data_IF_266875220796
#
_entry.id   IF_266875220796
#
_cell.length_a   1.000
_cell.length_b   1.000
_cell.length_c   1.000
_cell.angle_alpha   90.00
_cell.angle_beta   90.00
_cell.angle_gamma   90.00
#
_symmetry.space_group_name_H-M   'P 1'
#
loop_
_entity.id
_entity.type
_entity.pdbx_description
1 polymer ?
#
# COMPACT_ATOMS: atom_id res chain seq x y z
N UNK A 1 -26.40 23.59 -6.97
CA UNK A 1 -27.14 22.02 -6.36
C UNK A 1 -26.45 20.97 -6.90
N UNK A 2 -24.92 19.90 -6.86
CA UNK A 2 -24.15 19.53 -7.49
C UNK A 2 -24.39 17.92 -6.78
N UNK A 3 -25.14 17.04 -7.25
CA UNK A 3 -25.59 15.69 -6.17
C UNK A 3 -24.65 14.55 -6.65
N UNK A 4 -23.76 14.40 -6.23
CA UNK A 4 -23.15 12.74 -5.57
C UNK A 4 -23.12 11.59 -6.79
N UNK A 5 -22.55 11.42 -7.90
CA UNK A 5 -22.56 10.23 -8.72
C UNK A 5 -20.58 9.80 -8.18
N UNK A 6 -20.12 10.08 -6.97
CA UNK A 6 -19.04 9.45 -7.40
C UNK A 6 -18.82 8.53 -5.54
N UNK A 7 -19.79 7.98 -5.54
CA UNK A 7 -19.50 7.44 -4.09
C UNK A 7 -20.02 6.16 -4.17
N UNK A 8 -20.53 5.21 -5.24
CA UNK A 8 -20.63 3.87 -5.04
C UNK A 8 -19.27 2.92 -5.22
N UNK A 9 -18.41 3.69 -6.29
CA UNK A 9 -17.22 3.13 -6.15
C UNK A 9 -16.04 3.41 -5.01
N UNK A 10 -15.56 4.69 -4.80
CA UNK A 10 -15.01 4.80 -3.45
C UNK A 10 -15.63 4.10 -2.33
N UNK A 11 -16.70 4.07 -1.74
CA UNK A 11 -17.51 3.54 -0.68
C UNK A 11 -16.59 1.68 -0.01
N UNK A 12 -16.38 1.17 -1.57
CA UNK A 12 -15.49 -0.28 -1.10
C UNK A 12 -13.79 -0.36 -1.11
N UNK A 13 -13.42 1.03 -1.59
CA UNK A 13 -11.49 1.14 -1.19
C UNK A 13 -11.55 1.97 -0.13
N UNK A 14 -12.51 2.34 1.02
CA UNK A 14 -12.12 2.77 2.14
C UNK A 14 -12.50 2.04 2.97
N UNK A 15 -11.57 1.86 3.87
CA UNK A 15 -11.28 0.97 5.32
C UNK A 15 -11.56 2.01 6.44
N UNK A 16 -12.80 1.56 7.24
CA UNK A 16 -12.92 2.42 8.29
C UNK A 16 -11.57 1.72 9.11
N UNK A 17 -11.07 2.59 10.00
CA UNK A 17 -10.27 2.09 10.91
C UNK A 17 -9.84 3.21 12.00
N UNK A 18 -9.23 2.93 13.40
CA UNK A 18 -9.63 3.37 13.99
C UNK A 18 -7.66 3.69 14.87
N UNK A 19 -6.87 3.02 13.83
CA UNK A 19 -5.43 2.63 14.37
C UNK A 19 -4.47 3.68 14.27
N UNK A 20 -3.43 3.66 14.96
CA UNK A 20 -2.62 4.91 14.78
C UNK A 20 -1.91 5.20 13.34
N UNK A 21 -1.90 4.24 12.52
CA UNK A 21 -1.60 4.61 11.10
C UNK A 21 -2.89 5.59 10.88
N UNK A 22 -4.16 5.31 10.72
CA UNK A 22 -5.38 6.07 10.61
C UNK A 22 -5.49 7.18 11.22
N UNK A 23 -5.15 7.50 12.29
CA UNK A 23 -5.11 8.60 13.12
C UNK A 23 -4.37 9.85 12.05
N UNK A 24 -3.13 9.48 11.67
CA UNK A 24 -2.26 10.21 11.22
C UNK A 24 -2.50 11.49 9.93
N UNK A 25 -2.14 12.38 10.20
CA UNK A 25 -2.40 13.24 9.04
C UNK A 25 -2.60 13.10 7.96
N UNK A 26 -3.24 13.64 6.78
CA UNK A 26 -3.44 13.15 5.50
C UNK A 26 -1.83 13.46 4.67
N UNK A 27 -1.46 14.57 5.04
CA UNK A 27 -0.13 15.50 4.41
C UNK A 27 1.19 14.20 4.57
N UNK A 28 1.01 13.72 6.11
CA UNK A 28 2.09 12.82 6.54
C UNK A 28 1.72 11.08 5.90
N UNK A 29 0.68 10.84 5.85
CA UNK A 29 0.84 9.71 4.88
C UNK A 29 1.56 9.76 3.14
N UNK A 30 0.96 10.85 2.73
CA UNK A 30 1.65 10.90 1.84
C UNK A 30 2.60 11.27 1.58
N UNK A 31 3.46 12.24 2.30
CA UNK A 31 5.00 12.48 2.49
C UNK A 31 5.67 10.79 2.56
N UNK A 32 5.53 10.37 3.54
CA UNK A 32 5.70 8.87 4.25
C UNK A 32 5.79 7.82 2.85
N UNK A 33 4.30 7.81 2.02
CA UNK A 33 4.28 7.11 0.62
C UNK A 33 5.24 7.65 -0.35
N UNK A 34 5.17 8.54 -0.61
CA UNK A 34 6.78 9.58 -1.21
C UNK A 34 7.77 9.08 -1.22
N UNK A 35 8.02 9.24 -0.24
CA UNK A 35 9.16 8.98 0.17
C UNK A 35 9.60 7.37 0.24
N UNK A 36 8.98 6.49 0.56
CA UNK A 36 9.38 4.84 0.75
C UNK A 36 9.06 4.80 -0.86
N UNK A 37 8.18 4.89 -1.86
CA UNK A 37 8.68 4.26 -2.98
C UNK A 37 9.48 5.25 -3.32
N UNK A 38 10.00 6.30 -3.71
CA UNK A 38 11.14 7.09 -4.15
C UNK A 38 12.41 6.08 -3.16
N UNK A 39 12.55 5.98 -2.72
CA UNK A 39 14.13 4.97 -1.69
C UNK A 39 13.48 3.49 -2.44
N UNK A 40 12.52 2.78 -2.80
CA UNK A 40 12.67 1.59 -3.30
C UNK A 40 13.09 1.75 -4.95
N UNK A 41 12.27 2.56 -5.33
CA UNK A 41 13.09 2.99 -6.62
C UNK A 41 14.61 3.17 -7.18
N UNK A 42 14.57 3.95 -5.84
CA UNK A 42 16.54 3.79 -6.20
C UNK A 42 17.34 2.66 -5.46
N UNK A 43 16.71 2.43 -4.83
CA UNK A 43 17.42 1.04 -4.29
C UNK A 43 17.61 0.07 -5.33
N UNK A 44 19.33 -0.55 -5.25
CA UNK A 44 19.90 -1.55 -6.19
C UNK A 44 19.42 -2.81 -6.35
N UNK A 45 18.88 -3.74 -7.33
CA UNK A 45 18.08 -5.17 -7.44
C UNK A 45 19.08 -5.78 -6.52
N UNK A 46 20.57 -5.89 -6.48
CA UNK A 46 21.79 -6.66 -5.69
C UNK A 46 21.33 -6.58 -4.38
N UNK A 47 20.74 -5.00 -3.87
CA UNK A 47 21.25 -4.78 -2.61
C UNK A 47 19.39 -5.93 -1.83
N UNK A 48 19.25 -7.15 -1.83
CA UNK A 48 18.33 -7.66 -1.35
C UNK A 48 18.31 -7.53 0.31
N UNK A 49 19.31 -7.00 0.77
CA UNK A 49 18.99 -6.77 2.58
C UNK A 49 18.54 -5.52 2.08
N UNK A 50 18.76 -4.51 1.94
CA UNK A 50 17.78 -3.50 1.87
C UNK A 50 16.79 -3.39 1.14
N UNK A 51 16.09 -4.61 0.31
CA UNK A 51 15.02 -4.62 -0.12
C UNK A 51 13.62 -5.41 0.77
N UNK A 52 14.76 -6.49 1.78
CA UNK A 52 14.00 -6.90 2.70
C UNK A 52 13.55 -6.13 4.21
N UNK A 53 14.54 -4.91 4.26
CA UNK A 53 13.83 -4.20 4.94
C UNK A 53 12.48 -3.38 4.41
N UNK A 54 12.69 -2.98 3.16
CA UNK A 54 11.62 -2.60 2.76
C UNK A 54 10.43 -3.02 2.83
N UNK A 55 10.57 -4.33 2.19
CA UNK A 55 9.27 -5.30 2.56
C UNK A 55 8.79 -5.02 4.33
N UNK A 56 9.60 -5.71 5.27
CA UNK A 56 9.26 -5.25 6.37
C UNK A 56 8.99 -4.62 6.67
N UNK A 57 8.82 -2.89 6.59
CA UNK A 57 8.64 -1.60 6.90
C UNK A 57 6.70 -1.80 6.58
N UNK A 58 6.62 -2.22 5.16
CA UNK A 58 5.52 -2.13 4.54
C UNK A 58 4.72 -2.99 5.66
N UNK A 59 5.30 -4.47 5.46
CA UNK A 59 4.59 -5.72 6.56
C UNK A 59 4.15 -4.81 8.26
N UNK A 60 4.95 -3.90 8.55
CA UNK A 60 4.80 -3.31 10.08
C UNK A 60 3.95 -2.39 9.80
N UNK A 61 3.86 -1.49 8.97
CA UNK A 61 2.75 -0.39 8.65
C UNK A 61 1.41 -1.04 8.47
N UNK A 62 1.20 -2.28 7.58
CA UNK A 62 -0.12 -3.02 7.21
C UNK A 62 -0.26 -3.58 8.95
N UNK A 63 0.30 -4.08 9.57
CA UNK A 63 0.21 -5.09 11.03
C UNK A 63 -0.33 -3.38 11.53
N UNK A 64 0.30 -2.58 11.98
CA UNK A 64 -0.03 -1.25 12.91
C UNK A 64 -1.48 -0.69 12.25
N UNK A 65 -1.63 -0.60 11.16
CA UNK A 65 -3.03 -0.69 10.80
C UNK A 65 -4.08 -1.47 11.06
N UNK A 66 -3.76 -2.90 11.35
CA UNK A 66 -4.86 -3.51 12.04
C UNK A 66 -5.55 -3.82 10.07
N UNK A 67 -4.64 -4.18 9.29
CA UNK A 67 -5.57 -4.16 8.27
C UNK A 67 -5.62 -5.73 8.01
N UNK A 68 -7.28 -5.96 8.20
CA UNK A 68 -7.30 -7.81 7.50
C UNK A 68 -7.18 -8.28 6.71
N UNK A 69 -5.93 -9.47 6.49
CA UNK A 69 -4.69 -10.14 5.40
C UNK A 69 -5.61 -10.40 4.96
N UNK A 70 -7.52 -11.05 4.08
CA UNK A 70 -8.02 -10.82 2.76
C UNK A 70 -8.07 -9.05 2.12
N UNK A 71 -7.77 -8.23 3.29
CA UNK A 71 -8.53 -7.12 2.12
C UNK A 71 -6.86 -6.74 1.94
N UNK A 72 -5.53 -7.04 2.12
CA UNK A 72 -4.34 -6.50 1.97
C UNK A 72 -4.33 -7.86 0.66
N UNK A 73 -4.79 -9.05 0.48
CA UNK A 73 -4.37 -9.67 -0.44
C UNK A 73 -5.43 -10.15 -1.75
N UNK A 74 -6.24 -9.38 -1.61
CA UNK A 74 -7.54 -8.64 -2.77
C UNK A 74 -7.06 -7.58 -3.87
N UNK A 75 -5.99 -6.72 -2.94
CA UNK A 75 -5.42 -5.75 -3.36
C UNK A 75 -4.21 -5.80 -4.02
N UNK A 76 -3.75 -7.01 -3.82
CA UNK A 76 -2.35 -7.61 -4.28
C UNK A 76 -2.61 -8.46 -5.55
N UNK A 77 -4.26 -9.09 -5.61
CA UNK A 77 -4.22 -9.59 -6.81
C UNK A 77 -4.47 -9.05 -7.80
N UNK A 78 -4.54 -7.93 -7.76
CA UNK A 78 -5.22 -6.91 -9.25
C UNK A 78 -3.14 -6.68 -9.58
N UNK A 79 -2.20 -7.12 -8.75
CA UNK A 79 -1.13 -6.78 -9.27
C UNK A 79 -0.40 -8.78 -9.63
N UNK A 80 -1.04 -9.69 -9.63
CA UNK A 80 -0.98 -10.98 -10.16
C UNK A 80 -0.81 -10.94 -11.64
N UNK A 81 -1.21 -10.22 -12.47
CA UNK A 81 -0.89 -10.72 -13.81
C UNK A 81 0.70 -10.15 -14.25
N UNK A 82 1.04 -9.08 -13.31
CA UNK A 82 2.68 -8.54 -13.61
C UNK A 82 3.83 -9.35 -13.10
N UNK A 83 2.93 -10.43 -12.10
CA UNK A 83 4.32 -10.90 -11.13
C UNK A 83 4.61 -12.10 -11.65
N UNK A 84 3.25 -12.15 -12.51
CA UNK A 84 3.15 -13.92 -13.30
C UNK A 84 4.11 -13.64 -15.16
N UNK A 85 3.65 -12.15 -15.53
CA UNK A 85 4.58 -12.02 -16.94
C UNK A 85 6.78 -11.92 -16.22
N UNK A 86 6.59 -11.46 -14.88
CA UNK A 86 8.07 -11.51 -14.21
C UNK A 86 8.75 -12.60 -14.16
N UNK A 87 8.06 -13.57 -13.59
CA UNK A 87 7.93 -14.83 -13.41
C UNK A 87 8.38 -15.89 -14.91
N UNK A 88 7.55 -15.48 -16.29
CA UNK A 88 7.26 -15.56 -17.26
C UNK A 88 8.34 -15.98 -18.18
N UNK A 89 9.06 -14.11 -18.16
CA UNK A 89 10.51 -13.80 -18.52
C UNK A 89 11.86 -14.20 -18.20
#
# INVERSE_FOLDING_TARGET
MGAGHVRRDAEGLFVDGRSAVHRLPAAAKLAGLLAFVTLVAVTPRTAVAALAVDGAVVLAVVAVAGLALPTVAARLAAIAPFVAFALAL
#
